data_IF_096457070632
#
_entry.id   IF_096457070632
#
_cell.length_a   1.000
_cell.length_b   1.000
_cell.length_c   1.000
_cell.angle_alpha   90.00
_cell.angle_beta   90.00
_cell.angle_gamma   90.00
#
_symmetry.space_group_name_H-M   'P 1'
#
loop_
_entity.id
_entity.type
_entity.pdbx_description
1 polymer ?
#
# COMPACT_ATOMS: atom_id res chain seq x y z
N UNK A 1 -13.06 6.49 -2.31
CA UNK A 1 -12.41 5.71 -1.94
C UNK A 1 -11.63 6.60 -0.99
N UNK A 2 -10.39 6.42 -0.21
CA UNK A 2 -9.31 6.53 0.61
C UNK A 2 -9.23 8.34 1.19
N UNK A 3 -9.70 9.15 0.31
CA UNK A 3 -8.95 10.61 -0.56
C UNK A 3 -7.47 10.79 0.01
N UNK A 4 -7.27 10.13 -1.21
CA UNK A 4 -5.25 10.19 -0.77
C UNK A 4 -5.50 11.30 -2.38
N UNK A 5 -4.61 11.81 -1.59
CA UNK A 5 -4.12 12.51 -3.28
C UNK A 5 -2.86 12.35 -3.98
N UNK A 6 -2.76 11.38 -3.98
CA UNK A 6 -1.67 10.29 -4.80
C UNK A 6 -1.91 8.66 -5.39
N UNK A 7 -1.66 8.48 -6.69
CA UNK A 7 -1.82 7.61 -7.07
C UNK A 7 -0.97 6.47 -6.58
N UNK A 8 -1.73 5.13 -7.22
CA UNK A 8 -0.54 3.72 -6.97
C UNK A 8 0.94 4.10 -7.49
N UNK A 9 1.09 4.53 -8.85
CA UNK A 9 1.84 4.94 -9.73
C UNK A 9 3.19 5.93 -8.99
N UNK A 10 2.86 6.83 -8.28
CA UNK A 10 3.17 7.75 -7.56
C UNK A 10 3.63 6.86 -6.60
N UNK A 11 3.13 6.27 -5.70
CA UNK A 11 3.82 5.27 -4.42
C UNK A 11 4.88 4.71 -5.07
N UNK A 12 4.98 3.98 -6.36
CA UNK A 12 5.53 2.97 -6.83
C UNK A 12 7.14 4.12 -7.08
N UNK A 13 6.99 5.08 -7.81
CA UNK A 13 7.82 6.00 -8.15
C UNK A 13 8.64 6.32 -6.66
N UNK A 14 8.33 6.66 -5.74
CA UNK A 14 9.21 6.63 -4.52
C UNK A 14 9.26 5.54 -4.13
N UNK A 15 9.08 4.65 -3.64
CA UNK A 15 9.60 3.32 -3.38
C UNK A 15 10.58 2.88 -4.09
N UNK A 16 10.32 3.08 -5.68
CA UNK A 16 11.53 2.84 -6.21
C UNK A 16 12.81 3.19 -6.34
N UNK A 17 12.51 4.52 -6.19
CA UNK A 17 13.80 5.40 -6.35
C UNK A 17 14.58 5.68 -4.66
N UNK A 18 13.87 5.18 -3.45
CA UNK A 18 14.48 5.27 -2.37
C UNK A 18 15.64 4.18 -2.03
N UNK A 19 14.84 2.65 -2.70
CA UNK A 19 15.35 1.29 -2.45
C UNK A 19 16.78 1.73 -3.53
N UNK A 20 16.88 2.28 -4.55
CA UNK A 20 17.88 2.52 -5.81
C UNK A 20 18.72 3.33 -4.99
N UNK A 21 18.31 4.50 -4.33
CA UNK A 21 19.17 5.56 -4.01
C UNK A 21 19.58 5.04 -2.48
N UNK A 22 19.03 4.73 -1.13
CA UNK A 22 19.49 4.11 -0.26
C UNK A 22 19.80 2.51 -0.05
N UNK A 23 20.87 2.45 -0.18
CA UNK A 23 21.18 0.68 -0.01
C UNK A 23 20.57 -0.03 1.59
N UNK A 24 20.03 -0.65 1.55
CA UNK A 24 19.50 -1.01 2.72
C UNK A 24 18.09 -0.40 3.38
N UNK A 25 17.68 0.04 2.55
CA UNK A 25 16.24 0.74 2.98
C UNK A 25 15.12 -0.33 3.36
N UNK A 26 14.47 0.46 4.34
CA UNK A 26 13.67 -0.66 4.80
C UNK A 26 12.08 0.37 4.85
N UNK A 27 11.46 -0.51 4.46
CA UNK A 27 9.97 0.72 4.15
C UNK A 27 8.84 -0.21 5.24
N UNK A 28 7.94 0.31 5.51
CA UNK A 28 7.10 -0.25 6.83
C UNK A 28 5.84 0.28 5.66
N UNK A 29 4.75 -0.34 5.61
CA UNK A 29 3.29 0.10 4.89
C UNK A 29 2.39 -0.27 6.08
N UNK A 30 0.98 0.10 6.59
CA UNK A 30 -0.38 0.03 6.80
C UNK A 30 -1.24 0.01 5.89
N UNK A 31 -1.68 -1.10 5.39
CA UNK A 31 -3.18 -1.34 4.67
C UNK A 31 -4.30 -1.64 5.81
N UNK A 32 -5.10 -1.10 5.08
CA UNK A 32 -7.11 -1.16 5.39
C UNK A 32 -7.65 -1.99 4.33
N UNK A 33 -7.79 -3.15 4.50
CA UNK A 33 -8.86 -3.69 4.21
C UNK A 33 -10.26 -3.76 4.71
N UNK A 34 -11.51 -4.12 3.56
CA UNK A 34 -12.87 -4.02 3.75
C UNK A 34 -13.37 -2.36 3.71
N UNK A 35 -12.68 -1.43 3.27
CA UNK A 35 -13.01 -0.31 2.81
C UNK A 35 -14.19 0.17 2.30
N UNK A 36 -15.07 0.94 2.72
CA UNK A 36 -16.31 1.26 1.92
C UNK A 36 -16.20 1.02 0.77
N UNK A 37 -16.84 0.29 -0.23
CA UNK A 37 -16.80 0.66 -1.87
C UNK A 37 -15.33 -0.18 -2.41
N UNK A 38 -14.67 -0.90 -1.42
CA UNK A 38 -13.79 -1.87 -2.15
C UNK A 38 -14.20 -3.13 -2.64
N UNK A 39 -13.89 -2.84 -3.84
CA UNK A 39 -14.28 -4.91 -4.88
C UNK A 39 -13.17 -5.51 -4.84
N UNK A 40 -13.43 -6.90 -5.37
CA UNK A 40 -12.76 -7.98 -5.42
C UNK A 40 -11.13 -7.52 -5.73
N UNK A 41 -11.39 -6.66 -7.32
CA UNK A 41 -10.60 -6.25 -8.31
C UNK A 41 -9.75 -5.13 -7.22
N UNK A 42 -9.72 -4.52 -6.70
CA UNK A 42 -8.95 -3.38 -6.15
C UNK A 42 -8.36 -4.36 -4.83
N UNK A 43 -8.61 -5.06 -4.37
CA UNK A 43 -8.31 -6.24 -3.04
C UNK A 43 -7.00 -7.05 -3.74
N UNK A 44 -7.38 -7.63 -4.84
CA UNK A 44 -6.47 -8.16 -6.17
C UNK A 44 -5.08 -7.19 -6.21
N UNK A 45 -5.39 -6.13 -6.85
CA UNK A 45 -4.49 -5.24 -7.24
C UNK A 45 -3.38 -4.54 -5.34
N UNK A 46 -3.85 -4.81 -4.61
CA UNK A 46 -3.33 -4.50 -3.44
C UNK A 46 -2.56 -5.82 -2.80
N UNK A 47 -3.21 -6.96 -2.91
CA UNK A 47 -2.08 -8.15 -2.65
C UNK A 47 -1.36 -8.00 -3.79
N UNK A 48 -1.12 -7.77 -5.07
CA UNK A 48 -0.07 -8.05 -5.99
C UNK A 48 0.94 -6.86 -5.93
N UNK A 49 0.18 -5.64 -5.41
CA UNK A 49 1.55 -4.59 -5.08
C UNK A 49 2.08 -5.10 -3.93
N UNK A 50 1.94 -5.76 -2.88
CA UNK A 50 2.07 -6.10 -1.90
C UNK A 50 3.44 -7.22 -2.19
N UNK A 51 2.97 -8.38 -2.79
CA UNK A 51 3.61 -9.24 -3.19
C UNK A 51 4.97 -8.61 -4.78
N UNK A 52 4.78 -8.00 -4.88
CA UNK A 52 6.06 -7.05 -5.67
C UNK A 52 7.11 -6.67 -4.89
N UNK A 53 6.76 -5.64 -4.06
CA UNK A 53 7.63 -4.74 -3.25
C UNK A 53 8.29 -5.79 -2.22
N UNK A 54 7.39 -6.77 -1.43
CA UNK A 54 8.05 -8.06 -0.65
C UNK A 54 8.30 -6.88 0.97
N UNK A 55 7.61 -5.85 0.85
CA UNK A 55 7.83 -5.28 2.05
C UNK A 55 8.27 -5.32 3.30
N UNK A 56 9.42 -5.35 4.04
CA UNK A 56 9.95 -6.04 5.24
C UNK A 56 8.77 -5.99 6.27
N UNK A 57 8.02 -5.03 6.57
CA UNK A 57 6.95 -5.07 7.67
C UNK A 57 5.70 -4.71 6.78
N UNK A 58 4.77 -5.26 6.98
CA UNK A 58 3.75 -4.61 6.71
C UNK A 58 2.23 -4.99 7.35
N UNK A 59 2.00 -4.43 8.25
CA UNK A 59 0.60 -4.17 9.07
C UNK A 59 -0.77 -3.88 8.39
N UNK A 60 -1.57 -4.85 8.93
CA UNK A 60 -2.82 -5.07 8.39
C UNK A 60 -3.77 -5.02 8.76
N UNK A 61 -4.93 -3.75 8.84
CA UNK A 61 -6.01 -3.95 9.69
C UNK A 61 -7.21 -3.91 8.90
N UNK A 62 -8.69 -3.63 9.62
CA UNK A 62 -10.06 -4.17 8.82
C UNK A 62 -10.50 -2.47 8.80
N UNK A 63 -11.11 -1.93 8.22
CA UNK A 63 -11.64 -0.64 7.83
C UNK A 63 -13.12 -0.89 9.00
N UNK A 64 -12.66 0.06 10.20
CA UNK A 64 -13.82 0.66 11.32
C UNK A 64 -14.18 1.53 10.69
N UNK A 65 -15.55 2.66 10.93
CA UNK A 65 -15.69 3.75 10.71
C UNK A 65 -15.87 4.28 11.97
N UNK A 66 -14.96 5.73 11.92
CA UNK A 66 -14.66 6.15 13.33
C UNK A 66 -15.86 7.47 13.76
N UNK A 67 -16.58 7.60 14.79
CA UNK A 67 -17.71 8.53 14.82
C UNK A 67 -17.04 10.10 15.03
#
# INVERSE_FOLDING_TARGET
AMNREYTVSEFRMVVDTLCELVPGMQIATDIICGFPGETDEDFVETVNLIKEYQLPQVHISQFYPRP
#
